data_IF_625524537579
#
_entry.id   IF_625524537579
#
_cell.length_a   1.000
_cell.length_b   1.000
_cell.length_c   1.000
_cell.angle_alpha   90.00
_cell.angle_beta   90.00
_cell.angle_gamma   90.00
#
_symmetry.space_group_name_H-M   'P 1'
#
loop_
_entity.id
_entity.type
_entity.pdbx_description
1 polymer ?
#
# COMPACT_ATOMS: atom_id res chain seq x y z
N UNK A 1 -16.08 27.34 -21.50
CA UNK A 1 -16.20 26.39 -22.06
C UNK A 1 -15.01 25.89 -22.55
N UNK A 2 -14.68 24.38 -22.28
CA UNK A 2 -14.92 22.98 -21.92
C UNK A 2 -14.08 22.59 -20.76
N UNK A 3 -13.94 21.80 -19.98
CA UNK A 3 -13.43 20.87 -19.48
C UNK A 3 -12.50 19.99 -20.20
N UNK A 4 -11.65 19.63 -20.39
CA UNK A 4 -10.83 18.45 -20.79
C UNK A 4 -9.69 17.88 -19.65
N UNK A 5 -10.54 17.09 -18.81
CA UNK A 5 -9.79 16.04 -17.91
C UNK A 5 -9.03 14.97 -19.44
N UNK A 6 -8.54 15.03 -19.27
CA UNK A 6 -7.43 13.67 -19.63
C UNK A 6 -6.32 12.92 -19.31
N UNK A 7 -6.74 12.19 -17.95
CA UNK A 7 -5.86 10.97 -17.77
C UNK A 7 -4.47 10.31 -18.75
N UNK A 8 -3.99 10.96 -18.74
CA UNK A 8 -3.13 9.82 -19.54
C UNK A 8 -2.66 8.36 -18.92
N UNK A 9 -3.35 7.78 -18.49
CA UNK A 9 -3.21 6.71 -17.66
C UNK A 9 -3.68 5.52 -18.90
N UNK A 10 -2.69 4.93 -19.86
CA UNK A 10 -3.62 3.77 -20.93
C UNK A 10 -2.81 3.29 -21.82
N UNK A 11 -1.61 3.87 -21.70
CA UNK A 11 -0.15 2.86 -22.36
C UNK A 11 0.19 1.63 -21.98
N UNK A 12 -0.40 0.73 -23.16
CA UNK A 12 -0.45 -0.94 -23.20
C UNK A 12 0.36 -1.20 -22.60
N UNK A 13 1.11 -1.69 -21.53
CA UNK A 13 2.01 -1.99 -20.38
C UNK A 13 1.85 -4.26 -20.70
N UNK A 14 1.97 -3.98 -22.53
CA UNK A 14 1.98 -5.71 -22.81
C UNK A 14 3.71 -5.88 -23.36
N UNK A 15 4.25 -5.84 -22.24
CA UNK A 15 5.79 -6.31 -21.89
C UNK A 15 5.54 -7.83 -21.41
N UNK A 16 4.93 -8.50 -22.01
CA UNK A 16 5.10 -10.16 -21.89
C UNK A 16 4.60 -10.55 -20.50
N UNK A 17 3.30 -10.79 -19.94
CA UNK A 17 2.86 -11.83 -18.80
C UNK A 17 3.91 -12.75 -18.74
N UNK A 18 4.65 -13.19 -18.18
CA UNK A 18 4.84 -14.40 -17.56
C UNK A 18 4.71 -15.34 -16.64
N UNK A 19 3.71 -16.40 -16.76
CA UNK A 19 3.16 -16.55 -15.46
C UNK A 19 3.89 -17.08 -14.74
N UNK A 20 5.05 -17.71 -14.87
CA UNK A 20 6.15 -18.07 -14.04
C UNK A 20 7.59 -16.96 -13.52
N UNK A 21 7.45 -16.01 -13.66
CA UNK A 21 7.81 -15.21 -13.17
C UNK A 21 7.74 -14.65 -11.66
N UNK A 22 8.16 -15.23 -10.65
CA UNK A 22 7.83 -15.10 -9.32
C UNK A 22 8.27 -13.53 -8.67
N UNK A 23 7.29 -12.95 -9.04
CA UNK A 23 7.34 -11.20 -8.01
C UNK A 23 7.67 -12.05 -6.58
N UNK A 24 9.10 -11.49 -6.31
CA UNK A 24 9.41 -11.46 -4.76
C UNK A 24 8.55 -10.32 -4.12
N UNK A 25 7.96 -10.93 -3.23
CA UNK A 25 7.32 -10.26 -2.40
C UNK A 25 8.07 -9.79 -1.21
N UNK A 26 7.95 -8.05 -1.13
CA UNK A 26 8.61 -7.24 -0.74
C UNK A 26 8.30 -7.81 1.14
N UNK A 27 8.83 -8.08 2.60
CA UNK A 27 8.36 -8.37 3.38
C UNK A 27 8.28 -7.33 4.29
N UNK A 28 7.80 -6.82 5.08
CA UNK A 28 8.23 -5.69 6.23
C UNK A 28 9.11 -6.01 7.52
N UNK A 29 9.97 -5.32 7.91
CA UNK A 29 10.71 -5.19 8.69
C UNK A 29 10.34 -5.58 9.99
N UNK A 30 11.10 -6.24 11.12
CA UNK A 30 10.87 -6.29 12.19
C UNK A 30 10.23 -5.04 12.57
N UNK A 31 10.82 -3.85 12.49
CA UNK A 31 11.38 -2.30 12.88
C UNK A 31 9.51 -1.85 12.47
N UNK A 32 9.67 -2.23 10.99
CA UNK A 32 8.41 -1.40 10.26
C UNK A 32 7.22 -2.45 11.28
N UNK A 33 7.15 -3.45 11.13
CA UNK A 33 5.90 -3.90 11.60
C UNK A 33 5.53 -3.63 13.10
N UNK A 34 6.79 -3.31 14.35
CA UNK A 34 6.26 -2.96 15.43
C UNK A 34 5.92 -1.68 15.34
N UNK A 35 5.97 -0.28 14.61
CA UNK A 35 5.13 0.72 14.27
C UNK A 35 3.83 0.97 13.71
N UNK A 36 3.47 -0.15 12.78
CA UNK A 36 2.49 -0.60 12.57
C UNK A 36 1.32 -1.15 13.12
N UNK A 37 2.33 -2.04 14.04
CA UNK A 37 1.54 -2.65 15.18
C UNK A 37 0.88 -1.40 16.08
N UNK A 38 1.40 -0.60 16.74
CA UNK A 38 1.48 0.28 17.66
C UNK A 38 0.41 1.24 17.05
N UNK A 39 0.37 1.37 15.86
CA UNK A 39 -0.52 2.70 14.82
C UNK A 39 -1.95 1.55 14.67
N UNK A 40 -1.74 0.23 14.99
CA UNK A 40 -3.24 -0.25 14.30
C UNK A 40 -3.83 -0.59 15.65
N UNK A 41 -2.92 -0.69 17.13
CA UNK A 41 -3.71 -0.66 18.16
C UNK A 41 -4.66 1.32 18.37
N UNK A 42 -4.01 2.23 18.18
CA UNK A 42 -4.44 3.48 18.09
C UNK A 42 -5.69 3.53 17.24
N UNK A 43 -5.17 2.80 15.70
CA UNK A 43 -6.31 2.78 15.62
C UNK A 43 -6.46 2.14 13.95
N UNK A 44 -7.06 1.10 13.96
CA UNK A 44 -7.24 0.06 13.08
C UNK A 44 -7.91 0.25 11.45
N UNK A 45 -8.55 1.85 11.57
CA UNK A 45 -8.87 2.20 10.04
C UNK A 45 -8.14 3.58 10.32
N UNK A 46 -6.86 3.42 9.75
CA UNK A 46 -6.43 5.01 9.61
C UNK A 46 -6.92 5.59 8.23
N UNK A 47 -6.82 7.01 8.11
CA UNK A 47 -7.09 7.28 7.33
C UNK A 47 -6.12 7.58 6.16
N UNK A 48 -6.95 8.73 5.04
CA UNK A 48 -6.07 8.90 4.07
C UNK A 48 -4.09 9.56 4.68
N UNK A 49 -4.58 10.54 5.63
CA UNK A 49 -3.32 11.52 6.30
C UNK A 49 -2.52 11.10 7.00
N UNK A 50 -3.36 9.69 7.54
CA UNK A 50 -2.35 9.04 8.50
C UNK A 50 -1.37 8.23 7.77
N UNK A 51 -2.39 7.66 6.85
CA UNK A 51 -1.46 6.84 5.85
C UNK A 51 -0.13 6.67 4.97
N UNK A 52 -0.49 8.38 4.93
CA UNK A 52 0.78 9.22 4.03
C UNK A 52 2.02 8.91 5.48
N UNK A 53 1.36 9.89 6.71
CA UNK A 53 2.76 9.89 7.27
C UNK A 53 3.68 8.77 8.02
N UNK A 54 2.59 7.77 8.21
CA UNK A 54 3.37 5.91 8.22
C UNK A 54 4.17 5.91 6.77
N UNK A 55 3.64 5.87 6.06
CA UNK A 55 4.34 5.97 4.57
C UNK A 55 5.79 6.51 4.61
N UNK A 56 5.60 7.69 4.86
CA UNK A 56 7.05 8.71 4.98
C UNK A 56 8.08 7.86 5.94
N UNK A 57 7.40 7.29 7.63
CA UNK A 57 8.31 7.18 8.33
C UNK A 57 9.18 5.52 7.88
N UNK A 58 8.17 4.83 7.34
CA UNK A 58 8.55 3.41 7.13
C UNK A 58 9.26 2.86 5.61
N UNK A 59 9.24 4.94 4.53
CA UNK A 59 9.61 4.21 3.50
C UNK A 59 9.22 2.98 2.66
N UNK A 60 7.62 3.04 3.13
CA UNK A 60 6.36 2.49 2.72
C UNK A 60 6.11 3.18 1.26
N UNK A 61 4.99 2.61 0.31
CA UNK A 61 4.15 3.49 -0.02
C UNK A 61 2.69 3.15 0.35
N UNK A 62 1.91 4.23 0.44
CA UNK A 62 0.44 4.46 0.97
C UNK A 62 -0.15 3.34 0.92
N UNK A 63 -0.53 3.28 -0.26
CA UNK A 63 -1.09 1.27 -1.20
C UNK A 63 -0.54 0.36 -0.03
N UNK A 64 1.09 0.23 0.24
CA UNK A 64 1.83 -1.04 1.00
C UNK A 64 0.96 -0.91 2.44
N UNK A 65 1.00 0.51 2.59
CA UNK A 65 -0.11 0.17 4.25
C UNK A 65 -1.28 0.36 4.51
N UNK A 66 -1.99 0.40 3.33
CA UNK A 66 -3.64 0.26 3.35
C UNK A 66 -3.67 -1.14 3.35
N UNK A 67 -2.85 -2.08 2.50
CA UNK A 67 -3.04 -3.23 2.59
C UNK A 67 -2.67 -4.11 3.28
N UNK A 68 -1.10 -3.71 4.28
CA UNK A 68 -0.72 -4.14 5.38
C UNK A 68 -2.10 -4.42 6.24
N UNK A 69 -3.16 -2.92 6.47
CA UNK A 69 -4.09 -2.90 7.70
C UNK A 69 -5.23 -3.57 6.92
N UNK A 70 -5.34 -3.48 5.95
CA UNK A 70 -6.28 -4.81 5.51
C UNK A 70 -6.14 -6.18 5.78
N UNK A 71 -4.84 -6.44 5.48
CA UNK A 71 -4.45 -7.74 5.70
C UNK A 71 -4.52 -8.35 7.21
N UNK A 72 -4.02 -7.41 8.12
CA UNK A 72 -4.22 -7.08 9.88
C UNK A 72 -5.52 -7.63 10.19
N UNK A 73 -6.45 -6.57 9.48
CA UNK A 73 -7.58 -6.87 10.25
C UNK A 73 -8.48 -8.15 9.67
N UNK A 74 -7.99 -8.91 8.78
CA UNK A 74 -8.38 -9.41 8.53
C UNK A 74 -8.36 -10.99 8.81
N UNK A 75 -6.44 -10.92 10.00
CA UNK A 75 -6.15 -11.97 10.58
C UNK A 75 -6.78 -11.96 11.85
N UNK A 76 -7.68 -10.55 11.93
CA UNK A 76 -7.89 -10.14 14.01
C UNK A 76 -9.76 -10.52 13.49
N UNK A 77 -10.19 -11.26 12.30
CA UNK A 77 -11.19 -11.85 12.49
C UNK A 77 -10.93 -13.62 12.47
#
# INVERSE_FOLDING_TARGET
MEIENQSLHGELRTAFYNPHEVKRRRRTSKSQFKILEKAFIENPKPDASTRRHLAQRLSMSPRGIQVWFQNRRAKNK
#
